data_IF_411119362638
#
_entry.id   IF_411119362638
#
_cell.length_a   1.000
_cell.length_b   1.000
_cell.length_c   1.000
_cell.angle_alpha   90.00
_cell.angle_beta   90.00
_cell.angle_gamma   90.00
#
_symmetry.space_group_name_H-M   'P 1'
#
loop_
_entity.id
_entity.type
_entity.pdbx_description
1 polymer ?
#
# COMPACT_ATOMS: atom_id res chain seq x y z
N UNK A 1 -24.51 8.76 -4.06
CA UNK A 1 -23.55 7.92 -4.65
C UNK A 1 -22.53 8.95 -5.30
N UNK A 2 -21.51 9.12 -5.65
CA UNK A 2 -20.02 10.05 -5.56
C UNK A 2 -20.25 9.21 -7.03
N UNK A 3 -20.39 9.54 -8.23
CA UNK A 3 -19.93 9.25 -9.80
C UNK A 3 -18.59 9.36 -9.46
N UNK A 4 -17.40 8.11 -9.72
CA UNK A 4 -16.09 8.13 -10.16
C UNK A 4 -16.13 8.48 -11.16
N UNK A 5 -15.99 9.58 -12.10
CA UNK A 5 -15.80 9.72 -13.65
C UNK A 5 -14.19 8.77 -13.60
N UNK A 6 -14.09 7.91 -14.17
CA UNK A 6 -12.70 7.33 -14.31
C UNK A 6 -11.74 8.28 -15.51
N UNK A 7 -10.74 8.96 -15.00
CA UNK A 7 -9.91 9.78 -15.40
C UNK A 7 -9.49 9.46 -16.74
N UNK A 8 -9.23 10.77 -17.80
CA UNK A 8 -9.18 10.39 -19.41
C UNK A 8 -7.44 9.69 -19.22
N UNK A 9 -7.60 9.54 -20.55
CA UNK A 9 -6.09 8.87 -21.11
C UNK A 9 -5.02 9.52 -20.19
N UNK A 10 -4.86 11.13 -20.41
CA UNK A 10 -4.10 12.17 -20.42
C UNK A 10 -3.77 12.07 -18.99
N UNK A 11 -5.10 12.27 -17.88
CA UNK A 11 -4.76 12.60 -16.51
C UNK A 11 -3.93 10.90 -16.35
N UNK A 12 -4.38 9.77 -16.31
CA UNK A 12 -3.39 8.52 -16.59
C UNK A 12 -1.97 8.45 -16.44
N UNK A 13 -1.63 9.78 -17.62
CA UNK A 13 -0.65 9.76 -18.14
C UNK A 13 0.44 10.65 -17.55
N UNK A 14 0.03 11.37 -16.58
CA UNK A 14 0.70 13.01 -16.43
C UNK A 14 0.87 12.18 -14.94
N UNK A 15 -0.16 11.20 -14.37
CA UNK A 15 -0.35 10.66 -12.92
C UNK A 15 0.91 9.76 -12.96
N UNK A 16 1.44 9.00 -14.44
CA UNK A 16 2.23 7.92 -14.26
C UNK A 16 3.74 8.21 -14.40
N UNK A 17 4.04 9.77 -14.85
CA UNK A 17 4.75 10.38 -14.83
C UNK A 17 5.15 10.71 -13.79
N UNK A 18 4.32 11.27 -12.96
CA UNK A 18 4.78 11.60 -11.93
C UNK A 18 5.04 10.74 -10.77
N UNK A 19 4.71 9.68 -11.22
CA UNK A 19 4.53 8.36 -9.94
C UNK A 19 6.23 7.72 -10.29
N UNK A 20 6.45 7.85 -11.66
CA UNK A 20 7.64 7.09 -12.11
C UNK A 20 7.23 5.52 -12.44
N UNK A 21 5.90 5.32 -12.87
CA UNK A 21 5.53 3.86 -13.09
C UNK A 21 4.49 3.85 -14.70
N UNK A 22 4.58 3.04 -15.02
CA UNK A 22 3.28 2.95 -16.39
C UNK A 22 2.26 3.13 -15.92
N UNK A 23 1.63 3.87 -17.08
CA UNK A 23 0.11 4.24 -16.69
C UNK A 23 -1.06 3.39 -16.41
N UNK A 24 -0.55 1.81 -16.68
CA UNK A 24 -1.58 1.22 -16.38
C UNK A 24 -1.51 0.48 -15.04
N UNK A 25 -0.53 0.62 -14.58
CA UNK A 25 -0.68 0.90 -13.05
C UNK A 25 -1.67 1.69 -12.37
N UNK A 26 -1.90 2.75 -12.39
CA UNK A 26 -2.72 3.81 -12.32
C UNK A 26 -3.90 3.60 -12.26
N UNK A 27 -4.38 2.86 -13.48
CA UNK A 27 -5.54 2.30 -13.67
C UNK A 27 -5.96 0.98 -12.94
N UNK A 28 -5.04 0.01 -12.45
CA UNK A 28 -4.95 -1.03 -12.01
C UNK A 28 -5.74 -0.24 -10.18
N UNK A 29 -5.11 0.47 -9.76
CA UNK A 29 -5.20 1.08 -8.67
C UNK A 29 -6.58 1.73 -8.56
N UNK A 30 -7.00 2.62 -9.27
CA UNK A 30 -8.61 2.85 -9.66
C UNK A 30 -9.24 1.88 -9.70
N UNK A 31 -8.99 1.09 -10.48
CA UNK A 31 -9.89 -0.26 -10.51
C UNK A 31 -10.19 -1.03 -9.35
N UNK A 32 -9.51 -0.40 -8.43
CA UNK A 32 -9.44 -1.48 -6.76
C UNK A 32 -8.41 -2.92 -6.93
N UNK A 33 -7.76 -3.23 -8.29
CA UNK A 33 -6.41 -4.42 -8.42
C UNK A 33 -5.53 -4.21 -8.19
N UNK A 34 -4.71 -4.87 -7.26
CA UNK A 34 -3.28 -5.10 -6.06
C UNK A 34 -2.21 -4.93 -7.11
N UNK A 35 -1.70 -4.09 -6.71
CA UNK A 35 -0.23 -3.42 -7.05
C UNK A 35 0.57 -3.49 -5.92
N UNK A 36 1.97 -4.43 -6.07
CA UNK A 36 2.67 -4.98 -5.21
C UNK A 36 3.74 -3.61 -5.11
N UNK A 37 4.02 -3.91 -3.63
CA UNK A 37 5.58 -2.53 -4.15
C UNK A 37 5.96 -1.42 -3.72
N UNK A 38 6.88 -1.20 -4.13
CA UNK A 38 7.10 0.61 -4.16
C UNK A 38 6.13 1.00 -5.36
N UNK A 39 5.89 0.35 -6.57
CA UNK A 39 5.23 0.96 -7.32
C UNK A 39 3.92 1.84 -6.93
N UNK A 40 2.81 1.00 -6.10
CA UNK A 40 1.99 1.63 -5.69
C UNK A 40 2.13 2.11 -4.62
N UNK A 41 3.06 2.66 -3.50
CA UNK A 41 3.59 3.41 -3.06
C UNK A 41 3.70 4.74 -3.96
N UNK A 42 4.25 4.65 -4.74
CA UNK A 42 4.45 5.91 -5.63
C UNK A 42 2.95 6.49 -6.28
N UNK A 43 1.97 5.42 -6.80
CA UNK A 43 1.09 5.75 -7.69
C UNK A 43 0.22 5.88 -6.78
N UNK A 44 0.19 5.64 -5.29
CA UNK A 44 -0.80 6.11 -4.44
C UNK A 44 -0.77 7.41 -4.03
N UNK A 45 0.29 7.86 -3.49
CA UNK A 45 0.77 9.25 -3.54
C UNK A 45 0.49 10.41 -4.79
N UNK A 46 1.00 10.10 -5.89
CA UNK A 46 0.68 10.64 -7.00
C UNK A 46 -0.91 11.28 -6.67
N UNK A 47 -1.85 9.80 -6.46
CA UNK A 47 -3.26 10.15 -6.62
C UNK A 47 -3.47 10.96 -5.32
N UNK A 48 -3.62 10.74 -4.02
CA UNK A 48 -3.94 11.70 -3.40
C UNK A 48 -3.17 13.06 -3.49
N UNK A 49 -2.03 13.40 -3.94
CA UNK A 49 -1.45 14.43 -4.29
C UNK A 49 -2.43 15.37 -5.20
N UNK A 50 -3.48 14.18 -6.44
CA UNK A 50 -4.20 14.91 -7.01
C UNK A 50 -5.42 14.94 -6.58
N UNK A 51 -5.66 14.72 -5.37
CA UNK A 51 -6.90 14.83 -4.72
C UNK A 51 -7.90 13.88 -5.24
N UNK A 52 -7.35 12.46 -6.10
CA UNK A 52 -7.81 11.17 -5.90
C UNK A 52 -8.18 10.02 -5.25
N UNK A 53 -9.83 9.78 -4.25
CA UNK A 53 -9.90 9.10 -3.56
C UNK A 53 -9.76 7.82 -3.61
N UNK A 54 -8.90 6.86 -3.84
CA UNK A 54 -9.24 5.73 -4.20
C UNK A 54 -9.55 4.77 -3.36
N UNK A 55 -10.24 3.59 -3.33
CA UNK A 55 -10.67 2.33 -2.49
C UNK A 55 -10.10 1.81 -1.95
N UNK A 56 -9.40 2.03 -0.53
CA UNK A 56 -8.25 0.86 -0.01
C UNK A 56 -8.80 -0.52 -0.01
N UNK A 57 -8.28 -1.11 -0.52
CA UNK A 57 -8.56 -2.39 -1.00
C UNK A 57 -7.21 -2.79 -0.10
N UNK A 58 -8.10 -4.08 0.79
CA UNK A 58 -7.08 -4.58 2.10
C UNK A 58 -6.21 -5.33 1.21
N UNK A 59 -4.92 -4.68 1.35
CA UNK A 59 -4.20 -5.54 0.78
C UNK A 59 -3.68 -6.76 2.20
N UNK A 60 -3.84 -8.19 1.44
CA UNK A 60 -3.98 -9.16 2.77
C UNK A 60 -2.68 -9.18 3.21
N UNK A 61 -2.13 -8.98 4.44
CA UNK A 61 -1.37 -7.97 4.73
C UNK A 61 -0.16 -9.77 5.14
N UNK A 62 0.94 -9.19 4.24
CA UNK A 62 1.97 -10.09 5.87
C UNK A 62 2.15 -10.10 6.75
N UNK A 63 1.07 -10.82 7.31
CA UNK A 63 1.05 -10.92 8.96
C UNK A 63 2.32 -11.73 9.15
N UNK A 64 3.08 -11.71 8.94
CA UNK A 64 4.88 -12.38 9.75
C UNK A 64 5.73 -11.46 9.31
N UNK A 65 5.65 -10.57 10.68
CA UNK A 65 6.84 -9.72 11.51
C UNK A 65 6.77 -9.22 12.30
N UNK A 66 5.41 -9.32 13.09
CA UNK A 66 5.50 -9.42 14.89
C UNK A 66 6.67 -9.86 15.78
N UNK A 67 8.30 -9.35 15.34
CA UNK A 67 9.04 -10.15 15.99
C UNK A 67 8.91 -9.26 17.34
N UNK A 68 8.05 -9.76 18.39
CA UNK A 68 7.86 -9.20 19.54
C UNK A 68 9.65 -9.97 20.30
N UNK A 69 9.93 -8.09 20.38
CA UNK A 69 11.06 -7.78 20.97
C UNK A 69 10.82 -8.42 22.76
N UNK A 70 10.43 -9.35 23.15
CA UNK A 70 10.59 -9.68 24.82
C UNK A 70 11.99 -9.96 24.94
N UNK A 71 12.94 -9.00 24.81
CA UNK A 71 14.36 -8.67 25.92
C UNK A 71 12.98 -8.83 27.25
N UNK A 72 13.59 -10.10 28.04
CA UNK A 72 13.58 -10.04 29.38
C UNK A 72 13.42 -11.60 30.12
N UNK A 73 15.06 -11.82 30.19
CA UNK A 73 15.13 -12.60 30.99
C UNK A 73 14.50 -12.30 32.78
N UNK A 74 13.97 -13.54 33.13
CA UNK A 74 14.27 -13.25 34.91
C UNK A 74 15.54 -14.74 34.85
N UNK A 75 16.19 -14.52 35.67
CA UNK A 75 17.13 -15.39 36.48
C UNK A 75 16.46 -15.85 37.54
N UNK A 76 16.29 -16.83 37.86
CA UNK A 76 16.17 -17.17 39.51
C UNK A 76 16.01 -18.94 39.33
N UNK A 77 16.71 -19.81 39.69
CA UNK A 77 16.47 -20.93 40.74
C UNK A 77 15.07 -21.51 40.55
N UNK A 78 15.38 -23.44 40.12
CA UNK A 78 15.22 -24.27 41.13
C UNK A 78 15.67 -25.91 40.57
N UNK A 79 16.76 -26.20 40.45
CA UNK A 79 17.38 -27.77 40.01
C UNK A 79 17.00 -28.66 41.83
N UNK A 80 16.21 -28.41 42.33
CA UNK A 80 16.62 -29.36 43.33
C UNK A 80 15.59 -30.61 43.54
N UNK A 81 15.75 -31.49 42.64
CA UNK A 81 15.59 -33.03 42.92
C UNK A 81 16.08 -34.21 41.89
#
# INVERSE_FOLDING_TARGET
MKLYTSPDTETLRRLAVEASVDPRTISKIIDGRPVRGMARRRALDALRRAGIDVPSVPHGQDEARHVDALGNAPRADEVAR
#
